data_IF_690382470942
#
_entry.id   IF_690382470942
#
_cell.length_a   1.000
_cell.length_b   1.000
_cell.length_c   1.000
_cell.angle_alpha   90.00
_cell.angle_beta   90.00
_cell.angle_gamma   90.00
#
_symmetry.space_group_name_H-M   'P 1'
#
loop_
_entity.id
_entity.type
_entity.pdbx_description
1 polymer ?
#
# COMPACT_ATOMS: atom_id res chain seq x y z
N UNK A 1 -23.43 22.23 11.73
CA UNK A 1 -22.54 22.08 12.64
C UNK A 1 -21.50 21.58 11.84
N UNK A 2 -19.94 21.82 12.06
CA UNK A 2 -19.23 21.20 10.89
C UNK A 2 -18.30 20.56 11.91
N UNK A 3 -18.79 18.88 11.44
CA UNK A 3 -18.21 18.15 11.43
C UNK A 3 -16.75 17.76 11.33
N UNK A 4 -16.01 17.55 12.58
CA UNK A 4 -14.75 17.66 12.36
C UNK A 4 -14.43 15.90 11.79
N UNK A 5 -13.69 15.42 11.00
CA UNK A 5 -13.22 14.47 10.55
C UNK A 5 -12.60 13.79 11.86
N UNK A 6 -13.17 12.34 12.01
CA UNK A 6 -12.44 11.88 12.76
C UNK A 6 -11.26 11.17 12.24
N UNK A 7 -11.02 10.34 11.12
CA UNK A 7 -9.99 9.75 10.35
C UNK A 7 -9.93 9.72 9.00
N UNK A 8 -8.81 10.76 8.60
CA UNK A 8 -8.76 10.85 6.84
C UNK A 8 -7.46 10.22 6.91
N UNK A 9 -7.77 9.50 5.52
CA UNK A 9 -6.16 9.07 4.91
C UNK A 9 -6.56 8.92 3.30
N UNK A 10 -4.93 9.00 2.70
CA UNK A 10 -4.99 8.94 1.42
C UNK A 10 -5.64 7.47 0.41
N UNK A 11 -6.55 7.04 -0.16
CA UNK A 11 -6.59 6.46 -0.83
C UNK A 11 -7.57 6.23 -2.20
N UNK A 12 -7.30 5.33 -3.07
CA UNK A 12 -8.14 4.90 -4.76
C UNK A 12 -9.36 4.34 -3.69
N UNK A 13 -10.02 3.67 -5.18
CA UNK A 13 -11.00 3.19 -5.62
C UNK A 13 -10.50 2.30 -6.41
N UNK A 14 -11.12 0.99 -6.48
CA UNK A 14 -10.90 -0.25 -6.78
C UNK A 14 -12.31 -0.81 -7.34
N UNK A 15 -12.48 -1.80 -8.75
CA UNK A 15 -13.73 -1.86 -9.10
C UNK A 15 -13.40 -3.22 -9.16
N UNK A 16 -14.15 -4.24 -9.07
CA UNK A 16 -14.46 -5.67 -9.54
C UNK A 16 -15.17 -5.75 -10.72
N UNK A 17 -14.34 -6.67 -11.98
CA UNK A 17 -14.85 -6.90 -12.77
C UNK A 17 -16.23 -7.88 -12.45
N UNK A 18 -17.14 -7.82 -12.99
CA UNK A 18 -18.85 -8.57 -13.42
C UNK A 18 -18.25 -9.69 -13.68
N UNK A 19 -18.66 -10.88 -13.01
CA UNK A 19 -18.39 -12.08 -13.21
C UNK A 19 -17.63 -13.32 -13.28
N UNK A 20 -15.91 -12.05 -12.56
CA UNK A 20 -14.58 -12.84 -12.10
C UNK A 20 -14.34 -12.03 -10.59
N UNK A 21 -13.16 -12.38 -10.15
CA UNK A 21 -12.68 -12.09 -8.85
C UNK A 21 -11.40 -11.12 -9.14
N UNK A 22 -11.30 -10.87 -10.04
CA UNK A 22 -10.49 -9.39 -10.61
C UNK A 22 -10.84 -8.23 -10.04
N UNK A 23 -9.96 -7.62 -9.39
CA UNK A 23 -10.31 -6.21 -8.70
C UNK A 23 -9.04 -5.31 -9.61
N UNK A 24 -9.87 -4.24 -10.43
CA UNK A 24 -8.42 -3.29 -10.87
C UNK A 24 -8.95 -2.20 -10.43
N UNK A 25 -7.48 -1.56 -10.07
CA UNK A 25 -7.47 -0.29 -9.04
C UNK A 25 -7.62 1.03 -9.78
N UNK A 26 -8.92 1.71 -9.57
CA UNK A 26 -8.66 3.22 -10.46
C UNK A 26 -7.68 4.19 -10.35
N UNK A 27 -7.32 4.41 -11.54
CA UNK A 27 -5.67 5.56 -11.11
C UNK A 27 -6.23 6.61 -10.23
N UNK A 28 -7.44 7.01 -9.82
CA UNK A 28 -7.83 8.44 -9.45
C UNK A 28 -7.19 8.46 -7.93
N UNK A 29 -6.68 9.41 -7.72
CA UNK A 29 -5.95 9.80 -6.45
C UNK A 29 -7.40 10.32 -5.33
N UNK A 30 -6.98 9.87 -4.49
CA UNK A 30 -8.74 9.97 -3.39
C UNK A 30 -8.01 10.41 -2.13
N UNK A 31 -9.10 10.63 -0.98
CA UNK A 31 -8.42 10.51 0.01
C UNK A 31 -9.98 9.85 0.87
N UNK A 32 -10.16 9.32 1.45
CA UNK A 32 -10.87 8.47 2.26
C UNK A 32 -11.31 9.22 3.90
N UNK A 33 -12.56 9.77 4.08
CA UNK A 33 -12.66 10.90 5.38
C UNK A 33 -13.61 10.33 6.04
N UNK A 34 -13.86 9.96 7.61
CA UNK A 34 -14.58 9.14 8.03
C UNK A 34 -14.95 10.38 9.46
N UNK A 35 -16.31 10.76 9.26
CA UNK A 35 -17.12 11.70 10.32
C UNK A 35 -18.12 11.61 10.63
N UNK A 36 -18.55 12.28 11.65
CA UNK A 36 -19.95 11.86 12.50
C UNK A 36 -20.74 12.32 12.33
N UNK A 37 -21.49 11.46 11.73
CA UNK A 37 -23.17 12.01 11.07
C UNK A 37 -23.76 13.21 12.26
N UNK A 38 -24.42 13.92 11.79
CA UNK A 38 -25.51 15.04 12.34
C UNK A 38 -26.45 13.62 12.92
N UNK A 39 -26.78 13.21 12.62
CA UNK A 39 -27.79 11.91 12.88
C UNK A 39 -27.16 10.82 13.66
N UNK A 40 -28.01 10.74 15.38
CA UNK A 40 -27.21 10.28 16.62
C UNK A 40 -26.66 8.82 16.11
N UNK A 41 -25.62 8.94 16.37
CA UNK A 41 -24.71 7.13 16.54
C UNK A 41 -24.26 6.54 14.55
N UNK A 42 -24.50 7.88 13.66
CA UNK A 42 -24.00 7.11 12.86
C UNK A 42 -23.04 7.96 11.94
N UNK A 43 -21.72 6.98 11.32
CA UNK A 43 -20.61 7.34 11.16
C UNK A 43 -20.95 8.01 9.22
N UNK A 44 -20.51 8.82 8.73
CA UNK A 44 -20.14 9.04 7.34
C UNK A 44 -19.23 8.66 6.90
N UNK A 45 -18.64 7.35 5.98
CA UNK A 45 -17.59 7.30 5.10
C UNK A 45 -18.02 8.10 3.59
N UNK A 46 -16.61 9.25 3.19
CA UNK A 46 -17.07 10.10 2.40
C UNK A 46 -15.35 9.58 1.83
N UNK A 47 -15.94 9.18 0.36
CA UNK A 47 -14.71 9.47 -0.76
C UNK A 47 -14.48 10.65 -1.31
N UNK A 48 -13.68 11.53 -1.57
CA UNK A 48 -13.12 12.12 -2.31
C UNK A 48 -12.20 12.31 -3.06
N UNK A 49 -12.67 12.43 -4.10
CA UNK A 49 -11.39 13.04 -5.23
C UNK A 49 -10.64 14.08 -5.35
N UNK A 50 -9.15 13.67 -4.95
CA UNK A 50 -8.36 14.88 -4.75
C UNK A 50 -7.82 15.92 -5.97
N UNK A 51 -8.12 15.40 -6.96
CA UNK A 51 -7.72 15.91 -7.99
C UNK A 51 -8.69 16.79 -8.46
N UNK A 52 -9.91 16.28 -8.68
CA UNK A 52 -11.22 16.97 -8.82
C UNK A 52 -11.94 17.94 -7.57
N UNK A 53 -11.52 17.64 -6.15
CA UNK A 53 -12.13 18.11 -5.19
C UNK A 53 -13.59 17.65 -5.06
N UNK A 54 -13.93 16.77 -5.46
CA UNK A 54 -15.57 16.56 -5.75
C UNK A 54 -15.79 15.02 -4.39
N UNK A 55 -16.70 15.10 -3.56
CA UNK A 55 -17.19 14.02 -3.47
C UNK A 55 -18.28 13.29 -4.64
N UNK A 56 -17.66 11.76 -4.09
CA UNK A 56 -18.11 10.90 -5.44
C UNK A 56 -18.80 10.04 -4.86
N UNK A 57 -18.17 9.63 -3.49
CA UNK A 57 -19.28 7.94 -2.52
C UNK A 57 -19.02 8.92 -1.40
N UNK A 58 -20.38 8.58 -0.91
CA UNK A 58 -21.18 8.89 0.68
C UNK A 58 -21.97 8.06 1.14
N UNK A 59 -21.65 7.21 2.31
CA UNK A 59 -21.89 6.07 2.53
C UNK A 59 -22.46 6.47 4.25
N UNK A 60 -23.80 6.01 4.37
CA UNK A 60 -23.56 5.87 5.57
C UNK A 60 -23.30 4.73 6.41
N UNK A 61 -22.55 4.24 7.63
CA UNK A 61 -21.60 3.58 8.20
C UNK A 61 -22.94 3.34 9.56
N UNK A 62 -23.61 1.86 9.71
CA UNK A 62 -24.16 1.82 10.98
C UNK A 62 -23.27 0.93 12.15
N UNK A 63 -22.83 1.13 13.05
CA UNK A 63 -22.54 0.72 13.71
C UNK A 63 -23.08 -1.18 13.69
N UNK A 64 -21.59 -1.73 13.42
CA UNK A 64 -21.67 -3.62 13.17
C UNK A 64 -22.51 -3.92 12.28
N UNK A 65 -22.61 -2.88 11.40
CA UNK A 65 -23.15 -3.29 9.86
C UNK A 65 -21.94 -3.72 9.15
N UNK A 66 -20.81 -2.38 9.17
CA UNK A 66 -19.66 -2.81 8.13
C UNK A 66 -18.47 -3.12 8.59
N UNK A 67 -17.84 -3.71 8.13
CA UNK A 67 -16.47 -4.44 8.34
C UNK A 67 -15.20 -3.98 7.06
N UNK A 68 -14.27 -3.64 7.76
CA UNK A 68 -12.97 -2.88 6.58
C UNK A 68 -12.32 -3.55 6.92
N UNK A 69 -12.15 -4.84 6.01
CA UNK A 69 -10.72 -5.61 6.40
C UNK A 69 -9.95 -5.82 5.17
N UNK A 70 -8.72 -6.26 5.29
CA UNK A 70 -7.71 -6.38 4.25
C UNK A 70 -8.03 -7.56 3.60
N UNK A 71 -7.73 -7.55 1.63
CA UNK A 71 -8.15 -8.57 1.04
C UNK A 71 -6.36 -8.89 1.31
N UNK A 72 -5.79 -9.82 1.60
CA UNK A 72 -5.01 -11.12 1.80
C UNK A 72 -4.88 -11.38 0.43
N UNK A 73 -5.30 -11.53 -0.69
CA UNK A 73 -4.88 -12.20 -1.97
C UNK A 73 -4.24 -11.15 -2.63
N UNK A 74 -4.80 -9.92 -2.35
CA UNK A 74 -4.00 -8.38 -3.10
C UNK A 74 -2.38 -8.39 -2.95
N UNK A 75 -1.67 -8.32 -4.30
CA UNK A 75 -0.47 -8.32 -4.51
C UNK A 75 0.26 -6.88 -3.77
N UNK A 76 0.97 -7.21 -2.51
CA UNK A 76 1.35 -5.56 -1.85
C UNK A 76 0.45 -5.56 -0.30
N UNK A 77 -0.31 -6.27 -0.15
CA UNK A 77 -0.96 -5.65 0.78
C UNK A 77 -1.70 -4.64 1.43
N UNK A 78 -2.13 -3.78 0.24
CA UNK A 78 -2.23 -2.75 0.47
C UNK A 78 -3.98 -2.14 0.08
N UNK A 79 -4.69 -3.32 -0.32
CA UNK A 79 -6.01 -3.32 -0.96
C UNK A 79 -6.73 -3.89 0.45
N UNK A 80 -8.10 -3.29 0.44
CA UNK A 80 -8.95 -3.19 1.59
C UNK A 80 -10.51 -3.11 1.40
N UNK A 81 -11.76 -3.71 1.90
CA UNK A 81 -12.68 -4.05 1.10
C UNK A 81 -13.39 -3.76 2.62
N UNK A 82 -14.36 -2.61 1.95
CA UNK A 82 -15.25 -2.08 2.99
C UNK A 82 -16.63 -3.14 2.46
N UNK A 83 -16.88 -4.35 3.05
CA UNK A 83 -18.13 -5.46 3.11
C UNK A 83 -19.36 -4.43 4.23
N UNK A 84 -20.50 -4.69 3.46
CA UNK A 84 -21.92 -4.27 4.59
C UNK A 84 -22.17 -5.31 4.42
N UNK A 85 -22.90 -5.50 5.63
CA UNK A 85 -23.89 -7.29 6.16
C UNK A 85 -25.24 -6.94 5.70
N UNK A 86 -25.57 -5.56 5.64
CA UNK A 86 -26.91 -5.59 5.42
C UNK A 86 -26.85 -5.17 3.93
N UNK A 87 -26.26 -5.09 2.82
CA UNK A 87 -26.29 -5.30 1.47
C UNK A 87 -24.67 -5.99 0.93
N UNK A 88 -24.85 -7.32 -0.06
CA UNK A 88 -23.81 -7.58 -0.47
C UNK A 88 -23.31 -6.80 -1.25
N UNK A 89 -22.95 -5.27 -1.84
CA UNK A 89 -22.24 -4.86 -1.71
C UNK A 89 -21.04 -4.57 -1.12
N UNK A 90 -20.18 -4.89 -2.20
CA UNK A 90 -18.67 -4.95 -1.90
C UNK A 90 -17.70 -3.54 -2.58
N UNK A 91 -17.44 -2.86 -1.47
CA UNK A 91 -16.01 -1.78 -2.21
C UNK A 91 -14.80 -1.69 -1.64
N UNK A 92 -13.77 -1.56 -3.01
CA UNK A 92 -12.78 -2.01 -3.02
C UNK A 92 -11.90 -0.83 -2.74
N UNK A 93 -11.26 -0.70 -1.84
CA UNK A 93 -10.33 0.85 -1.92
C UNK A 93 -8.44 0.47 -1.21
N UNK A 94 -7.68 1.09 -2.16
CA UNK A 94 -6.35 0.67 -2.24
C UNK A 94 -5.39 2.65 -2.03
N UNK A 95 -4.63 1.50 -0.67
CA UNK A 95 -4.07 3.05 0.06
C UNK A 95 -3.21 3.53 -0.83
N UNK A 96 -2.92 4.60 -0.73
CA UNK A 96 -2.15 5.54 -1.50
C UNK A 96 -0.60 5.59 -0.52
N UNK A 97 -0.77 5.90 0.00
CA UNK A 97 0.49 6.25 1.40
C UNK A 97 1.00 5.07 1.52
N UNK A 98 2.81 4.84 1.72
CA UNK A 98 3.83 3.75 1.93
C UNK A 98 4.27 4.22 3.21
N UNK A 99 3.79 3.67 3.77
CA UNK A 99 4.09 3.78 5.80
C UNK A 99 6.07 4.09 5.59
N UNK A 100 6.54 3.59 4.11
CA UNK A 100 7.78 4.43 4.23
C UNK A 100 8.26 5.58 4.25
N UNK A 101 7.12 6.06 4.23
CA UNK A 101 7.39 8.06 4.42
C UNK A 101 7.60 8.37 5.95
N UNK A 102 6.70 7.80 6.77
CA UNK A 102 6.72 7.79 7.99
C UNK A 102 8.16 7.38 8.50
N UNK A 103 8.85 6.26 8.91
CA UNK A 103 9.83 6.29 8.93
C UNK A 103 11.07 6.87 8.65
N UNK A 104 11.30 7.10 7.64
CA UNK A 104 12.19 8.58 7.16
C UNK A 104 12.16 9.90 8.09
N UNK A 105 11.22 10.41 8.55
CA UNK A 105 10.90 11.92 8.94
C UNK A 105 11.46 11.80 10.69
N UNK A 106 11.91 10.52 11.27
CA UNK A 106 12.26 10.76 12.49
C UNK A 106 13.41 10.40 12.86
N UNK A 107 14.47 10.18 11.83
CA UNK A 107 15.85 10.75 11.73
C UNK A 107 16.07 11.54 12.27
N UNK A 108 15.93 12.50 12.81
CA UNK A 108 16.50 14.34 13.16
C UNK A 108 17.83 13.63 13.93
N UNK A 109 18.88 13.60 13.42
CA UNK A 109 20.35 13.23 14.09
C UNK A 109 20.71 14.46 14.81
N UNK A 110 20.90 14.29 15.93
CA UNK A 110 21.10 15.40 16.83
C UNK A 110 22.80 14.99 16.61
N UNK A 111 22.76 16.64 16.03
CA UNK A 111 24.18 16.66 15.49
C UNK A 111 25.34 17.43 16.93
N UNK A 112 26.61 16.63 16.54
CA UNK A 112 27.56 17.18 17.57
C UNK A 112 27.72 16.07 18.56
N UNK A 113 28.49 14.71 18.63
CA UNK A 113 29.44 14.61 19.33
C UNK A 113 30.55 14.24 18.54
N UNK A 114 31.82 15.11 18.74
CA UNK A 114 33.25 14.74 18.24
C UNK A 114 33.55 14.01 18.90
N UNK A 115 33.98 12.48 18.01
CA UNK A 115 35.15 11.30 18.38
C UNK A 115 36.23 11.98 17.71
N UNK A 116 37.44 12.03 18.12
CA UNK A 116 38.69 12.14 17.82
C UNK A 116 39.14 11.43 16.81
N UNK A 117 39.68 12.24 15.93
CA UNK A 117 40.37 11.25 14.56
C UNK A 117 41.67 10.59 15.90
N UNK A 118 41.37 9.15 15.52
CA UNK A 118 42.41 7.99 15.57
C UNK A 118 42.95 7.50 14.39
N UNK A 119 44.43 7.54 13.90
CA UNK A 119 45.15 7.17 12.97
C UNK A 119 45.23 5.78 12.86
N UNK A 120 44.60 4.63 13.11
CA UNK A 120 45.11 3.58 13.00
C UNK A 120 44.41 2.51 11.92
N UNK A 121 45.27 2.05 10.79
CA UNK A 121 45.08 1.25 10.05
C UNK A 121 44.88 -0.22 10.67
N UNK A 122 43.64 -0.83 10.02
CA UNK A 122 44.13 -2.14 9.08
C UNK A 122 43.20 -2.95 8.73
N UNK A 123 43.11 -2.90 7.10
CA UNK A 123 42.48 -4.05 6.53
C UNK A 123 41.03 -4.79 6.29
N UNK A 124 40.65 -4.37 4.94
CA UNK A 124 39.33 -5.22 4.60
C UNK A 124 40.30 -5.95 3.50
N UNK A 125 39.49 -7.56 4.03
CA UNK A 125 39.87 -8.27 2.42
C UNK A 125 38.96 -8.37 1.52
N UNK A 126 39.39 -8.02 0.65
CA UNK A 126 38.86 -8.15 -1.08
C UNK A 126 38.61 -9.28 -1.46
N UNK A 127 36.99 -9.31 -1.14
CA UNK A 127 36.56 -10.20 -1.86
C UNK A 127 36.68 -10.46 -3.53
N UNK A 128 37.65 -11.58 -4.04
CA UNK A 128 37.68 -11.43 -5.52
C UNK A 128 36.43 -11.87 -6.48
N UNK A 129 36.36 -11.38 -7.43
CA UNK A 129 35.03 -11.41 -8.32
C UNK A 129 35.26 -12.99 -8.69
N UNK A 130 34.81 -14.11 -8.69
CA UNK A 130 34.53 -15.22 -9.67
C UNK A 130 34.17 -14.92 -10.88
N UNK A 131 34.90 -15.63 -11.46
CA UNK A 131 34.83 -15.73 -13.15
C UNK A 131 33.84 -17.10 -13.26
N UNK A 132 33.19 -16.75 -14.26
CA UNK A 132 32.09 -17.56 -14.85
C UNK A 132 32.84 -18.06 -16.00
N UNK A 133 33.16 -19.51 -16.20
CA UNK A 133 33.38 -20.12 -16.59
C UNK A 133 32.19 -20.99 -17.76
N UNK A 134 32.90 -20.57 -19.29
CA UNK A 134 31.51 -21.28 -20.08
C UNK A 134 31.79 -22.73 -20.27
N UNK A 135 30.44 -23.26 -20.38
CA UNK A 135 30.17 -24.62 -20.71
C UNK A 135 30.20 -25.28 -21.50
N UNK A 136 31.69 -25.75 -22.50
CA UNK A 136 32.08 -26.10 -23.56
C UNK A 136 30.76 -27.49 -23.84
N UNK A 137 30.21 -27.90 -24.94
CA UNK A 137 29.54 -28.84 -25.40
C UNK A 137 30.68 -29.72 -26.18
N UNK A 138 30.79 -31.10 -25.71
CA UNK A 138 31.43 -31.94 -26.26
C UNK A 138 30.19 -32.34 -27.71
N UNK A 139 30.68 -31.95 -28.44
CA UNK A 139 30.41 -32.87 -30.40
C UNK A 139 30.85 -34.50 -30.04
N UNK A 140 29.82 -35.54 -30.09
CA UNK A 140 30.79 -36.38 -30.78
C UNK A 140 29.77 -37.70 -31.27
N UNK A 141 30.23 -37.91 -32.60
CA UNK A 141 29.80 -38.46 -33.59
C UNK A 141 29.28 -40.08 -33.07
N UNK A 142 28.67 -40.87 -33.75
CA UNK A 142 28.78 -42.14 -34.55
C UNK A 142 27.22 -42.38 -35.22
N UNK A 143 27.19 -42.58 -36.63
CA UNK A 143 28.16 -43.11 -37.78
C UNK A 143 27.64 -44.96 -37.30
N UNK A 144 26.38 -45.51 -38.16
CA UNK A 144 26.25 -46.68 -38.11
C UNK A 144 25.54 -47.73 -37.67
N UNK A 145 24.92 -48.53 -38.56
CA UNK A 145 24.25 -48.65 -39.78
C UNK A 145 22.79 -48.39 -39.87
#
# INVERSE_FOLDING_TARGET
>A
MSSSPRIAFKAGRAFRREGTNWVDPAPDKGAIILQDSPEEGLLLFIWKNRTTGRVEEELTLFPSDASFVPVPQAVGGRVYVLKFESSDNKYFFWLQVKYTELLRTTHILPHNLGCRHDKRQRLCPKRKPTVCKPRTTPHLVHWFP
#
